data_IF_142829826410
#
_entry.id   IF_142829826410
#
_cell.length_a   1.000
_cell.length_b   1.000
_cell.length_c   1.000
_cell.angle_alpha   90.00
_cell.angle_beta   90.00
_cell.angle_gamma   90.00
#
_symmetry.space_group_name_H-M   'P 1'
#
loop_
_entity.id
_entity.type
_entity.pdbx_description
1 polymer ?
#
# COMPACT_ATOMS: atom_id res chain seq x y z
N UNK A 1 -10.46 -10.08 7.82
CA UNK A 1 -9.19 -9.61 8.20
C UNK A 1 -8.82 -8.25 7.40
N UNK A 2 -8.41 -7.49 8.09
CA UNK A 2 -8.13 -5.85 6.95
C UNK A 2 -6.74 -5.81 7.16
N UNK A 3 -6.09 -5.61 5.43
CA UNK A 3 -4.67 -5.31 5.00
C UNK A 3 -4.82 -4.06 4.63
N UNK A 4 -3.96 -3.16 5.53
CA UNK A 4 -3.45 -1.65 5.01
C UNK A 4 -2.25 -1.77 4.63
N UNK A 5 -2.13 -1.60 3.21
CA UNK A 5 -0.66 -1.45 2.82
C UNK A 5 -0.52 -0.39 1.61
N UNK A 6 -0.97 1.06 1.91
CA UNK A 6 -0.78 1.91 0.73
C UNK A 6 0.46 2.53 0.31
N UNK A 7 1.60 1.63 0.65
CA UNK A 7 3.01 1.67 0.17
C UNK A 7 3.09 1.35 -1.38
N UNK A 8 3.34 2.48 -2.49
CA UNK A 8 3.48 2.07 -3.91
C UNK A 8 4.04 1.39 -4.34
N UNK A 9 5.68 1.61 -3.24
CA UNK A 9 6.46 0.97 -4.73
C UNK A 9 6.81 -1.19 -4.24
N UNK A 10 7.12 -1.05 -5.24
CA UNK A 10 6.93 -2.81 -5.71
C UNK A 10 7.60 -3.66 -4.25
N UNK A 11 8.80 -3.19 -3.83
CA UNK A 11 9.58 -3.83 -2.85
C UNK A 11 9.02 -4.08 -1.83
N UNK A 12 7.70 -3.32 -1.79
CA UNK A 12 7.25 -3.17 -0.08
C UNK A 12 6.41 -4.20 0.07
N UNK A 13 5.32 -4.43 -1.25
CA UNK A 13 4.17 -4.78 -2.02
C UNK A 13 4.86 -7.20 -1.76
N UNK A 14 5.76 -6.59 -2.65
CA UNK A 14 6.46 -8.11 -2.73
C UNK A 14 6.65 -9.44 -2.25
N UNK A 15 7.27 -8.49 -0.87
CA UNK A 15 7.99 -9.35 0.27
C UNK A 15 6.45 -9.83 1.22
N UNK A 16 5.43 -9.37 1.32
CA UNK A 16 3.91 -9.46 2.20
C UNK A 16 2.86 -10.34 0.98
N UNK A 17 2.91 -9.90 -0.06
CA UNK A 17 1.97 -10.57 -1.13
C UNK A 17 1.86 -11.99 -0.98
N UNK A 18 2.42 -12.59 -0.70
CA UNK A 18 2.61 -14.17 -0.38
C UNK A 18 1.40 -14.70 0.20
N UNK A 19 1.44 -14.13 1.84
CA UNK A 19 1.06 -14.04 3.18
C UNK A 19 -0.31 -13.96 2.78
N UNK A 20 -0.80 -12.78 1.79
CA UNK A 20 -2.33 -12.62 2.12
C UNK A 20 -2.92 -13.64 1.05
N UNK A 21 -2.09 -14.35 -0.04
CA UNK A 21 -2.28 -15.01 -1.39
C UNK A 21 -2.24 -15.88 -0.37
N UNK A 22 -1.75 -16.63 0.25
CA UNK A 22 -1.92 -17.54 1.37
C UNK A 22 -3.11 -17.77 2.01
N UNK A 23 -3.26 -16.53 2.87
CA UNK A 23 -4.22 -16.54 3.66
C UNK A 23 -6.02 -16.77 3.13
N UNK A 24 -5.49 -16.48 2.00
CA UNK A 24 -7.15 -16.18 1.08
C UNK A 24 -7.33 -17.59 0.64
N UNK A 25 -5.95 -18.42 0.24
CA UNK A 25 -6.17 -19.80 0.16
C UNK A 25 -6.78 -20.66 0.64
N UNK A 26 -6.36 -20.19 2.02
CA UNK A 26 -6.87 -21.11 3.15
C UNK A 26 -8.35 -20.58 3.51
N UNK A 27 -9.30 -20.30 2.71
CA UNK A 27 -10.31 -19.68 3.40
C UNK A 27 -10.94 -18.15 4.02
N UNK A 28 -9.69 -17.74 4.77
CA UNK A 28 -9.51 -16.60 5.23
C UNK A 28 -9.95 -15.49 4.14
N UNK A 29 -11.33 -14.62 4.27
CA UNK A 29 -11.56 -13.32 3.84
C UNK A 29 -10.80 -12.32 4.51
N UNK A 30 -10.15 -12.10 3.20
CA UNK A 30 -9.51 -10.59 3.11
C UNK A 30 -9.82 -9.02 2.78
N UNK A 31 -9.34 -8.05 3.12
CA UNK A 31 -9.93 -6.51 2.35
C UNK A 31 -8.65 -6.18 2.53
N UNK A 32 -8.08 -5.72 1.54
CA UNK A 32 -6.45 -5.55 1.05
C UNK A 32 -6.61 -4.03 0.32
N UNK A 33 -6.01 -2.83 1.29
CA UNK A 33 -5.76 -1.61 0.30
C UNK A 33 -4.48 -1.98 -0.13
N UNK A 34 -4.41 -1.40 -1.59
CA UNK A 34 -3.16 -1.74 -2.35
C UNK A 34 -3.09 -0.77 -3.55
N UNK A 35 -1.93 -0.70 -4.15
CA UNK A 35 -1.60 0.29 -5.06
C UNK A 35 -1.15 -1.35 -6.15
N UNK A 36 -1.26 -2.31 -5.83
CA UNK A 36 -0.74 -3.67 -6.94
C UNK A 36 -1.92 -4.59 -6.52
N UNK A 37 -2.84 -4.24 -7.38
CA UNK A 37 -4.27 -5.61 -7.33
C UNK A 37 -3.98 -6.47 -8.34
N UNK A 38 -4.09 -8.17 -7.84
CA UNK A 38 -3.89 -8.78 -8.61
C UNK A 38 -4.74 -8.53 -10.06
N UNK A 39 -4.57 -9.73 -10.87
CA UNK A 39 -4.47 -9.59 -12.25
C UNK A 39 -4.43 -11.21 -13.12
N UNK A 40 -5.39 -12.18 -12.82
CA UNK A 40 -6.83 -12.19 -12.23
C UNK A 40 -7.18 -11.80 -11.01
N UNK A 41 -8.48 -11.13 -10.27
CA UNK A 41 -8.40 -11.50 -8.90
C UNK A 41 -8.48 -12.66 -8.44
N UNK A 42 -8.24 -12.21 -7.01
CA UNK A 42 -8.49 -13.51 -6.33
C UNK A 42 -9.25 -14.20 -5.15
N UNK A 43 -9.66 -15.65 -5.15
CA UNK A 43 -10.97 -15.87 -4.49
C UNK A 43 -10.59 -15.44 -2.65
N UNK A 44 -11.79 -14.86 -2.04
CA UNK A 44 -11.37 -14.22 -0.72
C UNK A 44 -10.83 -13.11 -0.65
N UNK A 45 -10.21 -12.79 -1.35
CA UNK A 45 -9.54 -11.29 -1.26
C UNK A 45 -10.04 -10.43 -2.38
N UNK A 46 -10.62 -9.40 -1.27
CA UNK A 46 -11.24 -7.76 -1.77
C UNK A 46 -10.00 -6.82 -2.00
N UNK A 47 -10.07 -6.31 -3.13
CA UNK A 47 -8.78 -5.56 -3.20
C UNK A 47 -9.47 -3.99 -3.72
N UNK A 48 -9.13 -2.70 -2.08
CA UNK A 48 -9.07 -1.24 -2.84
C UNK A 48 -7.89 -0.98 -3.36
N UNK A 49 -8.20 -0.53 -4.93
CA UNK A 49 -7.19 -0.05 -5.86
C UNK A 49 -7.16 1.29 -5.20
N UNK A 50 -5.51 1.18 -4.62
CA UNK A 50 -5.51 2.91 -4.55
C UNK A 50 -4.79 3.27 -5.41
N UNK A 51 -4.18 2.48 -6.60
CA UNK A 51 -3.09 2.51 -7.55
C UNK A 51 -3.09 4.01 -8.60
N UNK A 52 -4.65 4.71 -8.74
CA UNK A 52 -4.75 6.06 -9.19
C UNK A 52 -4.44 6.91 -8.73
N UNK A 53 -3.78 7.09 -7.06
CA UNK A 53 -3.88 8.13 -6.38
C UNK A 53 -2.38 7.98 -6.23
N UNK A 54 -1.76 7.04 -5.38
CA UNK A 54 -0.76 7.02 -5.34
C UNK A 54 0.00 5.70 -7.07
N UNK A 55 0.32 6.41 -7.59
CA UNK A 55 0.85 5.32 -8.80
C UNK A 55 2.13 4.52 -8.22
N UNK A 56 1.92 3.30 -9.07
CA UNK A 56 3.11 1.80 -8.67
C UNK A 56 4.27 2.52 -8.94
N UNK A 57 5.35 2.50 -7.88
CA UNK A 57 6.60 2.56 -8.42
C UNK A 57 7.41 1.41 -8.40
N UNK A 58 7.83 1.31 -9.91
CA UNK A 58 8.34 0.11 -9.72
C UNK A 58 9.72 0.31 -10.74
N UNK A 59 10.56 -0.04 -10.30
CA UNK A 59 12.56 0.39 -10.72
C UNK A 59 12.47 1.70 -11.38
N UNK A 60 12.08 2.42 -10.93
CA UNK A 60 12.57 4.16 -10.97
C UNK A 60 13.00 4.86 -9.84
N UNK A 61 13.74 4.15 -8.93
CA UNK A 61 13.90 4.54 -7.95
C UNK A 61 15.68 4.31 -8.13
N UNK A 62 16.36 5.42 -8.36
CA UNK A 62 18.16 5.26 -8.59
C UNK A 62 19.03 5.93 -7.72
N UNK A 63 20.05 5.37 -7.09
CA UNK A 63 21.20 5.99 -6.33
C UNK A 63 21.53 7.51 -6.47
N UNK A 64 21.22 7.80 -7.46
CA UNK A 64 21.06 9.55 -7.49
C UNK A 64 20.04 10.60 -6.86
N UNK A 65 18.53 9.31 -6.73
CA UNK A 65 17.55 10.13 -6.51
C UNK A 65 17.51 9.42 -4.82
N UNK A 66 18.21 8.67 -4.14
CA UNK A 66 18.22 8.77 -2.76
C UNK A 66 19.83 9.24 -2.34
N UNK A 67 20.54 9.70 -3.25
CA UNK A 67 21.37 10.62 -2.57
C UNK A 67 20.73 11.99 -2.27
N UNK A 68 20.34 12.38 -3.27
CA UNK A 68 19.32 13.78 -3.78
C UNK A 68 18.21 13.95 -1.93
N UNK A 69 17.45 13.31 -2.23
CA UNK A 69 16.36 13.20 -1.38
C UNK A 69 16.92 12.81 0.27
N UNK A 70 17.90 11.77 0.33
CA UNK A 70 18.43 11.10 1.71
C UNK A 70 19.51 11.90 1.85
N UNK A 71 20.22 13.02 1.85
CA UNK A 71 21.54 13.45 1.83
C UNK A 71 21.93 13.00 3.18
N UNK A 72 21.60 13.23 4.37
CA UNK A 72 22.48 12.40 5.49
C UNK A 72 21.01 12.55 6.31
N UNK A 73 21.64 11.72 7.88
CA UNK A 73 20.93 11.12 9.16
C UNK A 73 20.08 12.21 9.57
N UNK A 74 20.17 13.64 9.35
CA UNK A 74 19.30 14.76 9.74
C UNK A 74 18.11 15.26 8.83
N UNK A 75 18.39 15.19 7.39
CA UNK A 75 17.23 15.50 6.01
C UNK A 75 16.37 14.02 5.87
N UNK A 76 17.38 13.38 5.89
CA UNK A 76 16.07 11.70 5.71
C UNK A 76 14.62 11.47 6.13
N UNK A 77 14.84 11.44 7.63
CA UNK A 77 14.16 11.43 7.92
C UNK A 77 12.43 12.26 7.88
N UNK A 78 12.61 13.82 7.84
CA UNK A 78 12.32 14.82 7.17
C UNK A 78 11.42 14.38 5.92
N UNK A 79 12.46 13.67 4.84
CA UNK A 79 11.71 13.11 3.71
C UNK A 79 10.83 11.85 3.71
N UNK A 80 11.26 11.43 4.90
CA UNK A 80 10.46 9.91 4.96
C UNK A 80 9.02 10.81 5.58
N UNK A 81 8.94 11.41 6.57
CA UNK A 81 8.12 11.62 7.19
C UNK A 81 6.78 12.51 6.12
N UNK A 82 7.11 13.00 5.29
CA UNK A 82 6.77 14.19 4.49
C UNK A 82 6.45 12.94 2.99
N UNK A 83 6.72 11.92 3.23
CA UNK A 83 6.65 10.65 2.12
C UNK A 83 5.45 9.49 2.96
N UNK A 84 5.61 9.43 3.88
CA UNK A 84 4.50 8.85 4.38
C UNK A 84 3.23 9.59 4.98
N UNK A 85 3.83 10.63 5.40
CA UNK A 85 1.65 11.85 5.26
C UNK A 85 1.39 12.32 3.62
N UNK A 86 2.57 12.20 3.06
CA UNK A 86 1.75 11.94 1.54
C UNK A 86 0.79 10.64 1.01
N UNK A 87 1.70 9.27 1.77
CA UNK A 87 0.88 8.12 1.44
C UNK A 87 -0.50 8.32 2.31
N UNK A 88 -0.55 8.41 3.73
CA UNK A 88 -1.26 8.38 4.17
C UNK A 88 -2.41 9.12 3.84
N UNK A 89 -2.17 10.54 3.79
CA UNK A 89 -3.17 11.55 2.99
C UNK A 89 -4.13 10.79 2.17
N UNK A 90 -3.21 10.15 0.95
CA UNK A 90 -4.03 9.94 -0.32
C UNK A 90 -4.68 8.60 0.32
N UNK A 91 -4.52 7.54 1.11
CA UNK A 91 -5.10 6.42 0.74
C UNK A 91 -6.35 6.61 2.06
N UNK A 92 -5.73 7.25 2.94
CA UNK A 92 -7.19 7.95 3.81
C UNK A 92 -8.13 8.66 2.96
N UNK A 93 -8.00 9.59 1.62
CA UNK A 93 -9.11 10.08 0.99
C UNK A 93 -9.52 9.11 0.22
N UNK A 94 -8.95 7.65 -0.04
CA UNK A 94 -10.17 6.89 -0.99
C UNK A 94 -10.94 6.79 -0.42
N UNK A 95 -12.26 7.18 -1.34
CA UNK A 95 -13.70 6.83 -1.12
C UNK A 95 -14.03 5.15 -0.37
N UNK A 96 -13.36 4.38 -0.90
CA UNK A 96 -13.86 3.00 -0.08
C UNK A 96 -13.36 3.01 0.80
N UNK A 97 -11.32 3.64 1.16
CA UNK A 97 -11.28 3.47 2.69
C UNK A 97 -12.28 4.50 3.75
N UNK A 98 -12.83 5.36 3.33
CA UNK A 98 -13.66 6.20 3.66
C UNK A 98 -14.83 5.38 4.53
N UNK A 99 -15.77 4.81 3.33
CA UNK A 99 -16.38 3.77 3.32
C UNK A 99 -16.58 2.65 4.43
N UNK A 100 -14.85 1.70 4.62
CA UNK A 100 -14.90 0.83 5.73
C UNK A 100 -14.92 1.61 6.98
N UNK A 101 -14.47 3.24 6.97
CA UNK A 101 -14.21 3.59 8.52
C UNK A 101 -15.28 3.80 9.09
N UNK A 102 -16.62 4.32 7.91
CA UNK A 102 -17.89 4.62 8.37
C UNK A 102 -18.67 3.16 8.66
N UNK A 103 -18.23 2.41 8.41
CA UNK A 103 -18.82 0.90 8.35
C UNK A 103 -18.73 0.37 9.72
N UNK A 104 -19.85 -0.57 10.35
CA UNK A 104 -20.09 -1.47 11.07
C UNK A 104 -19.24 -2.88 11.56
N UNK A 105 -18.18 -2.62 9.99
CA UNK A 105 -17.70 -3.95 9.68
C UNK A 105 -16.62 -4.00 10.68
N UNK A 106 -16.40 -5.75 11.22
CA UNK A 106 -15.25 -6.27 12.01
C UNK A 106 -14.57 -7.41 11.13
N UNK A 107 -12.97 -7.05 11.60
CA UNK A 107 -11.72 -7.67 10.52
C UNK A 107 -11.00 -8.72 11.89
#
# INVERSE_FOLDING_TARGET
>A
ILVMQPHNARSHSIVVEPLFEELASRGHHLTLVTSFPHKPPLPNLYEIDVSYRLRPMISNFNVEAINELMPNAFQSPLFMSDLDLYLCNNSYSEPQVQKLLDSDEKF
#
